data_IF_059687880002
#
_entry.id   IF_059687880002
#
_cell.length_a   1.000
_cell.length_b   1.000
_cell.length_c   1.000
_cell.angle_alpha   90.00
_cell.angle_beta   90.00
_cell.angle_gamma   90.00
#
_symmetry.space_group_name_H-M   'P 1'
#
loop_
_entity.id
_entity.type
_entity.pdbx_description
1 polymer ?
#
# COMPACT_ATOMS: atom_id res chain seq x y z
N UNK A 1 -40.27 33.56 -69.24
CA UNK A 1 -39.97 32.02 -69.17
C UNK A 1 -38.87 32.35 -67.62
N UNK A 2 -39.60 31.81 -66.53
CA UNK A 2 -39.53 32.53 -65.04
C UNK A 2 -38.71 30.45 -64.85
N UNK A 3 -37.50 31.13 -64.16
CA UNK A 3 -36.48 29.85 -63.81
C UNK A 3 -36.60 30.15 -62.25
N UNK A 4 -37.11 28.89 -61.98
CA UNK A 4 -37.52 28.25 -60.17
C UNK A 4 -36.28 27.45 -60.09
N UNK A 5 -35.35 28.22 -59.13
CA UNK A 5 -34.28 27.28 -58.57
C UNK A 5 -34.97 26.00 -57.61
N UNK A 6 -34.44 25.03 -57.40
CA UNK A 6 -35.04 24.48 -57.15
C UNK A 6 -33.91 24.14 -55.11
N UNK A 7 -34.17 24.34 -54.28
CA UNK A 7 -33.09 24.43 -53.06
C UNK A 7 -33.23 22.63 -52.91
N UNK A 8 -31.75 22.65 -52.75
CA UNK A 8 -31.52 21.07 -52.32
C UNK A 8 -31.65 20.55 -51.40
N UNK A 9 -32.52 19.53 -50.96
CA UNK A 9 -32.83 19.97 -49.34
C UNK A 9 -31.74 18.18 -49.44
N UNK A 10 -30.50 18.69 -49.19
CA UNK A 10 -29.89 16.96 -48.95
C UNK A 10 -29.35 17.65 -47.27
N UNK A 11 -29.14 18.27 -46.81
CA UNK A 11 -28.69 18.99 -45.50
C UNK A 11 -28.88 18.18 -44.29
N UNK A 12 -30.50 17.76 -44.01
CA UNK A 12 -30.70 17.37 -42.88
C UNK A 12 -29.72 15.54 -42.18
N UNK A 13 -29.06 15.01 -43.08
CA UNK A 13 -28.82 13.95 -42.60
C UNK A 13 -27.41 13.76 -42.01
N UNK A 14 -26.29 14.95 -42.47
CA UNK A 14 -25.45 15.08 -42.21
C UNK A 14 -25.31 15.80 -40.93
N UNK A 15 -26.39 17.10 -40.34
CA UNK A 15 -26.23 17.18 -39.59
C UNK A 15 -26.61 16.15 -38.45
N UNK A 16 -27.66 15.53 -38.46
CA UNK A 16 -28.04 14.22 -37.65
C UNK A 16 -27.22 13.39 -37.12
N UNK A 17 -25.71 13.26 -38.54
CA UNK A 17 -24.91 12.18 -38.13
C UNK A 17 -24.09 12.85 -37.58
N UNK A 18 -23.74 14.09 -37.32
CA UNK A 18 -22.74 15.16 -36.61
C UNK A 18 -23.44 15.42 -35.14
N UNK A 19 -24.65 15.48 -34.96
CA UNK A 19 -25.32 16.04 -33.78
C UNK A 19 -25.76 14.05 -33.17
N UNK A 20 -25.59 12.96 -33.52
CA UNK A 20 -25.07 11.95 -33.17
C UNK A 20 -23.33 11.35 -32.82
N UNK A 21 -22.95 12.01 -33.55
CA UNK A 21 -21.22 11.84 -33.21
C UNK A 21 -21.23 12.93 -31.91
N UNK A 22 -21.46 14.39 -31.97
CA UNK A 22 -21.30 15.19 -31.05
C UNK A 22 -21.71 14.17 -29.79
N UNK A 23 -22.92 13.68 -29.63
CA UNK A 23 -23.55 13.18 -28.74
C UNK A 23 -22.80 11.91 -27.56
N UNK A 24 -22.41 10.56 -28.71
CA UNK A 24 -21.40 10.16 -28.75
C UNK A 24 -20.19 10.60 -28.35
N UNK A 25 -19.55 11.59 -28.28
CA UNK A 25 -18.18 11.75 -28.06
C UNK A 25 -18.31 12.73 -26.43
N UNK A 26 -19.94 13.36 -26.18
CA UNK A 26 -20.15 13.83 -24.78
C UNK A 26 -20.47 13.12 -23.77
N UNK A 27 -19.73 11.64 -23.62
CA UNK A 27 -20.65 10.40 -22.70
C UNK A 27 -19.19 10.21 -22.20
N UNK A 28 -18.30 10.85 -22.55
CA UNK A 28 -16.80 10.19 -21.59
C UNK A 28 -16.22 11.64 -20.59
N UNK A 29 -16.89 11.97 -20.03
CA UNK A 29 -16.96 12.52 -18.68
C UNK A 29 -15.84 11.08 -17.86
N UNK A 30 -15.09 11.00 -18.20
CA UNK A 30 -14.09 10.10 -16.85
C UNK A 30 -14.24 11.25 -15.82
N UNK A 31 -15.26 10.78 -14.77
CA UNK A 31 -14.96 11.15 -13.80
C UNK A 31 -13.50 11.29 -12.72
N UNK A 32 -12.35 12.45 -12.80
CA UNK A 32 -11.61 12.02 -12.35
C UNK A 32 -11.24 11.14 -10.65
N UNK A 33 -11.09 9.49 -10.72
CA UNK A 33 -10.70 9.40 -8.82
C UNK A 33 -9.70 9.62 -8.92
N UNK A 34 -9.68 9.70 -6.95
CA UNK A 34 -8.46 9.60 -6.65
C UNK A 34 -8.46 8.49 -5.01
N UNK A 35 -7.41 8.72 -4.91
CA UNK A 35 -7.29 7.89 -3.14
C UNK A 35 -5.98 8.14 -2.83
N UNK A 36 -5.84 8.28 -1.41
CA UNK A 36 -4.89 8.53 -0.67
C UNK A 36 -4.89 7.48 1.10
N UNK A 37 -3.89 7.58 1.50
CA UNK A 37 -3.94 7.27 3.12
C UNK A 37 -4.18 8.06 3.57
N UNK A 38 -5.34 8.12 4.69
CA UNK A 38 -5.40 8.99 5.98
C UNK A 38 -4.59 8.46 6.92
N UNK A 39 -4.41 7.43 7.60
CA UNK A 39 -3.74 6.78 8.24
C UNK A 39 -2.57 5.39 7.47
N UNK A 40 -1.33 5.09 8.19
CA UNK A 40 -0.95 3.92 8.19
C UNK A 40 -0.22 3.83 8.99
N UNK A 41 -0.43 2.40 9.81
CA UNK A 41 -0.08 2.17 11.00
C UNK A 41 0.96 0.67 10.91
N UNK A 42 1.66 0.56 11.21
CA UNK A 42 2.69 -0.92 10.85
C UNK A 42 3.12 -1.41 12.38
N UNK A 43 2.59 -2.43 12.30
CA UNK A 43 2.67 -3.22 13.82
C UNK A 43 3.91 -4.03 13.12
N UNK A 44 5.79 -4.36 14.06
CA UNK A 44 6.37 -5.38 13.36
C UNK A 44 6.97 -5.87 14.75
N UNK A 45 7.04 -7.08 14.39
CA UNK A 45 7.42 -7.76 16.15
C UNK A 45 8.99 -8.65 15.68
N UNK A 46 9.79 -8.75 15.92
CA UNK A 46 10.89 -9.09 15.90
C UNK A 46 11.12 -10.52 16.45
N UNK A 47 11.17 -11.58 16.65
CA UNK A 47 10.67 -12.50 16.43
C UNK A 47 12.44 -13.32 17.08
N UNK A 48 12.35 -14.13 17.74
CA UNK A 48 13.71 -14.91 18.53
C UNK A 48 14.62 -15.43 17.22
N UNK A 49 14.06 -15.91 16.35
CA UNK A 49 14.57 -16.78 15.57
C UNK A 49 15.01 -15.98 14.00
N UNK A 50 14.37 -14.34 14.20
CA UNK A 50 15.22 -13.86 13.22
C UNK A 50 14.12 -13.41 12.51
N UNK A 51 12.86 -14.31 12.23
CA UNK A 51 12.08 -13.84 12.04
C UNK A 51 11.32 -12.37 12.11
N UNK A 52 10.62 -11.24 10.98
CA UNK A 52 9.76 -10.18 11.50
C UNK A 52 7.79 -10.84 11.25
N UNK A 53 7.76 -10.77 11.89
CA UNK A 53 5.95 -10.57 12.11
C UNK A 53 5.13 -9.14 11.68
N UNK A 54 4.59 -8.87 10.73
CA UNK A 54 4.17 -7.74 10.23
C UNK A 54 2.88 -7.63 10.14
N UNK A 55 2.05 -6.57 10.99
CA UNK A 55 0.70 -6.18 10.76
C UNK A 55 0.67 -4.48 10.20
N UNK A 56 -0.01 -4.84 9.04
CA UNK A 56 0.10 -3.09 8.36
C UNK A 56 -1.29 -2.83 8.14
N UNK A 57 -2.03 -1.46 8.67
CA UNK A 57 -3.28 -0.96 9.20
C UNK A 57 -3.60 0.02 7.42
N UNK A 58 -3.86 0.25 6.80
CA UNK A 58 -4.22 1.14 5.64
C UNK A 58 -5.46 1.58 5.63
N UNK A 59 -5.58 2.99 6.19
CA UNK A 59 -6.70 3.87 5.95
C UNK A 59 -6.78 4.61 4.55
N UNK A 60 -7.14 3.80 3.72
CA UNK A 60 -7.70 4.38 2.29
C UNK A 60 -9.04 5.60 2.35
N UNK A 61 -8.86 6.58 1.54
CA UNK A 61 -10.13 7.28 1.38
C UNK A 61 -9.82 7.35 -0.09
N UNK A 62 -11.11 7.06 -0.59
CA UNK A 62 -11.56 7.05 -2.05
C UNK A 62 -12.40 8.00 -2.70
N UNK A 63 -12.42 8.77 -3.47
CA UNK A 63 -13.01 9.30 -4.16
C UNK A 63 -13.04 8.64 -5.58
N UNK A 64 -14.36 8.52 -5.89
CA UNK A 64 -14.78 7.87 -7.11
C UNK A 64 -14.53 6.33 -6.66
N UNK A 65 -14.79 5.05 -8.30
CA UNK A 65 -14.83 3.94 -8.00
C UNK A 65 -13.65 2.78 -7.96
N UNK A 66 -13.35 2.28 -6.54
CA UNK A 66 -12.02 1.56 -6.67
C UNK A 66 -12.35 -0.04 -6.68
N UNK A 67 -11.58 -1.00 -7.22
CA UNK A 67 -12.04 -2.54 -7.22
C UNK A 67 -10.91 -3.62 -6.68
N UNK A 68 -9.75 -2.74 -6.78
CA UNK A 68 -8.25 -3.69 -6.53
C UNK A 68 -7.47 -2.17 -5.75
N UNK A 69 -6.33 -3.31 -4.82
CA UNK A 69 -5.22 -2.58 -4.11
C UNK A 69 -4.09 -3.53 -4.22
N UNK A 70 -2.83 -3.41 -4.81
CA UNK A 70 -2.01 -4.07 -4.81
C UNK A 70 -1.18 -3.31 -4.65
N UNK A 71 0.38 -3.95 -3.53
CA UNK A 71 1.60 -3.43 -3.62
C UNK A 71 2.57 -4.78 -3.68
N UNK A 72 3.49 -4.31 -3.82
CA UNK A 72 4.95 -5.37 -3.43
C UNK A 72 5.74 -5.30 -2.14
N UNK A 73 5.62 -6.33 -1.39
CA UNK A 73 6.64 -6.33 -0.77
C UNK A 73 7.92 -6.95 -1.18
N UNK A 74 9.07 -5.83 -0.79
CA UNK A 74 9.98 -6.54 -1.04
C UNK A 74 10.86 -7.31 -0.14
N UNK A 75 11.50 -8.13 -1.40
CA UNK A 75 11.93 -9.50 -0.58
C UNK A 75 13.67 -9.08 -0.44
N UNK A 76 13.93 -7.88 -1.04
CA UNK A 76 15.32 -7.56 -0.25
C UNK A 76 16.77 -8.16 0.00
N UNK A 77 17.00 -9.60 -0.17
CA UNK A 77 17.66 -10.46 -0.31
C UNK A 77 17.52 -11.53 1.59
N UNK A 78 16.14 -11.42 1.55
CA UNK A 78 15.85 -12.36 3.22
C UNK A 78 15.02 -13.42 2.37
N UNK A 79 14.54 -14.11 3.06
CA UNK A 79 14.07 -15.79 2.74
C UNK A 79 13.12 -16.09 2.68
N UNK A 80 11.61 -14.61 1.99
CA UNK A 80 10.66 -14.65 1.56
C UNK A 80 9.51 -14.56 2.79
N UNK A 81 8.45 -14.18 2.05
CA UNK A 81 7.46 -13.68 2.96
C UNK A 81 6.04 -14.87 3.00
N UNK A 82 5.78 -14.87 4.31
CA UNK A 82 4.99 -16.32 4.32
C UNK A 82 3.76 -15.75 5.10
N UNK A 83 2.80 -16.72 5.30
CA UNK A 83 1.46 -16.19 6.28
C UNK A 83 0.74 -15.45 6.05
N UNK A 84 0.74 -14.76 4.56
CA UNK A 84 -0.07 -13.74 4.25
C UNK A 84 -1.57 -13.58 4.94
N UNK A 85 -2.14 -12.71 5.46
CA UNK A 85 -3.61 -12.85 5.82
C UNK A 85 -3.75 -11.55 5.34
N UNK A 86 -5.34 -11.19 5.06
CA UNK A 86 -5.14 -9.95 4.75
C UNK A 86 -7.67 -9.76 5.22
N UNK A 87 -7.37 -8.77 6.00
CA UNK A 87 -8.49 -8.18 6.57
C UNK A 87 -8.93 -7.17 5.51
N UNK A 88 -10.77 -6.54 5.31
CA UNK A 88 -11.21 -5.21 5.27
C UNK A 88 -12.00 -5.29 6.34
N UNK A 89 -11.92 -4.22 6.52
CA UNK A 89 -12.65 -3.63 7.69
C UNK A 89 -13.03 -4.79 9.08
N UNK A 90 -11.66 -4.85 9.47
CA UNK A 90 -11.71 -6.03 10.00
C UNK A 90 -12.60 -7.78 10.06
N UNK A 91 -12.80 -8.14 8.59
CA UNK A 91 -13.36 -9.22 8.07
C UNK A 91 -12.12 -9.48 7.34
N UNK A 92 -11.76 -10.64 7.83
CA UNK A 92 -10.93 -11.32 7.36
C UNK A 92 -10.99 -12.15 5.69
N UNK A 93 -10.48 -12.14 4.48
CA UNK A 93 -10.58 -12.07 3.25
C UNK A 93 -10.40 -13.88 2.72
N UNK A 94 -10.82 -14.34 1.98
CA UNK A 94 -10.34 -15.61 1.48
C UNK A 94 -9.16 -15.53 0.07
N UNK A 95 -8.19 -16.09 0.32
CA UNK A 95 -7.34 -16.28 -0.40
C UNK A 95 -8.11 -17.34 -1.64
N UNK A 96 -7.84 -16.65 -2.71
CA UNK A 96 -8.26 -16.87 -4.13
C UNK A 96 -7.67 -15.97 -5.46
N UNK A 97 -7.21 -16.52 -6.49
CA UNK A 97 -6.82 -16.26 -7.74
C UNK A 97 -8.56 -15.65 -8.44
N UNK A 98 -9.60 -15.68 -7.97
CA UNK A 98 -10.35 -15.47 -9.10
C UNK A 98 -10.92 -13.62 -9.15
N UNK A 99 -10.49 -13.35 -8.54
CA UNK A 99 -10.64 -11.56 -8.31
C UNK A 99 -12.25 -11.18 -8.06
N UNK A 100 -12.52 -11.71 -7.52
CA UNK A 100 -13.86 -11.88 -6.91
C UNK A 100 -13.83 -10.78 -5.78
N UNK A 101 -14.65 -10.02 -4.95
CA UNK A 101 -14.58 -9.33 -4.06
C UNK A 101 -14.62 -10.21 -2.92
N UNK A 102 -14.22 -9.42 -2.01
CA UNK A 102 -14.06 -10.31 -0.37
C UNK A 102 -13.14 -11.26 -0.53
N UNK A 103 -12.33 -11.29 -1.61
CA UNK A 103 -10.81 -12.35 -1.95
C UNK A 103 -9.43 -11.01 -1.84
N UNK A 104 -8.10 -11.72 -2.19
CA UNK A 104 -7.14 -11.33 -1.57
C UNK A 104 -6.41 -12.74 -2.96
N UNK A 105 -5.85 -12.37 -3.52
CA UNK A 105 -3.98 -13.45 -4.43
C UNK A 105 -2.69 -12.30 -3.34
N UNK A 106 -1.85 -13.45 -3.58
CA UNK A 106 -0.27 -13.33 -3.32
C UNK A 106 0.29 -14.50 -4.18
N UNK A 107 1.45 -13.37 -5.03
CA UNK A 107 2.04 -14.23 -5.96
C UNK A 107 3.46 -13.50 -5.18
N UNK A 108 3.96 -14.73 -5.37
CA UNK A 108 5.49 -14.65 -4.92
C UNK A 108 6.65 -14.73 -6.00
N UNK A 109 7.75 -13.81 -6.48
CA UNK A 109 8.49 -13.79 -7.25
C UNK A 109 10.34 -13.54 -6.79
N UNK A 110 10.94 -14.10 -7.66
CA UNK A 110 12.10 -13.65 -6.71
C UNK A 110 12.39 -11.82 -6.71
N UNK A 111 11.63 -11.00 -7.08
CA UNK A 111 11.77 -9.75 -6.86
C UNK A 111 11.13 -9.30 -5.67
N UNK A 112 9.65 -10.02 -4.81
CA UNK A 112 9.81 -9.82 -3.86
C UNK A 112 7.92 -10.64 -3.67
N UNK A 113 6.79 -10.44 -3.13
CA UNK A 113 5.62 -11.17 -2.69
C UNK A 113 4.24 -9.92 -3.26
N UNK A 114 3.75 -9.97 -4.09
CA UNK A 114 2.74 -9.00 -4.61
C UNK A 114 1.27 -9.38 -3.93
N UNK A 115 0.71 -8.55 -2.98
CA UNK A 115 -0.52 -9.02 -2.31
C UNK A 115 -1.29 -8.07 -2.99
N UNK A 116 -1.98 -8.87 -3.70
CA UNK A 116 -3.47 -8.19 -4.38
C UNK A 116 -4.67 -8.15 -3.75
N UNK A 117 -5.79 -6.97 -3.16
CA UNK A 117 -7.06 -7.10 -2.39
C UNK A 117 -8.48 -6.61 -3.51
N UNK A 118 -8.58 -7.38 -3.52
CA UNK A 118 -10.14 -7.23 -4.08
C UNK A 118 -11.74 -6.96 -3.37
N UNK A 119 -11.71 -5.72 -3.68
CA UNK A 119 -12.93 -5.20 -3.22
C UNK A 119 -14.10 -4.28 -4.06
N UNK A 120 -15.11 -3.70 -3.76
CA UNK A 120 -15.42 -2.70 -4.48
C UNK A 120 -15.89 -1.18 -3.05
N UNK A 121 -15.64 0.00 -3.98
CA UNK A 121 -15.50 0.94 -2.93
C UNK A 121 -15.99 1.77 -3.73
N UNK A 122 -16.63 2.74 -3.44
CA UNK A 122 -17.47 4.02 -3.52
C UNK A 122 -17.88 5.05 -2.92
N UNK A 123 -16.76 6.33 -2.92
CA UNK A 123 -16.73 7.69 -1.79
C UNK A 123 -16.97 7.21 -0.77
N UNK A 124 -16.02 6.61 -0.60
CA UNK A 124 -16.00 5.84 0.70
C UNK A 124 -14.40 5.99 1.49
N UNK A 125 -14.19 5.43 2.92
CA UNK A 125 -12.89 5.61 3.73
C UNK A 125 -13.22 4.02 3.88
N UNK A 126 -11.99 2.91 4.14
CA UNK A 126 -12.17 1.89 4.11
C UNK A 126 -10.63 1.64 5.00
N UNK A 127 -10.79 0.65 5.57
CA UNK A 127 -9.47 -0.07 6.21
C UNK A 127 -9.12 -1.12 5.79
N UNK A 128 -7.88 -1.28 5.09
CA UNK A 128 -7.36 -2.93 4.76
C UNK A 128 -6.10 -2.87 5.57
N UNK A 129 -6.14 -4.36 6.40
CA UNK A 129 -5.06 -5.03 7.36
C UNK A 129 -4.54 -6.13 6.44
N UNK A 130 -3.11 -6.23 6.34
CA UNK A 130 -2.22 -7.38 6.00
C UNK A 130 -1.29 -7.67 6.98
N UNK A 131 -1.04 -8.77 7.46
CA UNK A 131 -0.94 -9.84 8.53
C UNK A 131 0.32 -10.37 7.40
N UNK A 132 1.52 -10.89 7.34
CA UNK A 132 2.68 -11.36 7.15
C UNK A 132 4.13 -12.05 7.95
N UNK A 133 4.53 -12.63 7.56
CA UNK A 133 5.71 -13.41 8.39
C UNK A 133 7.13 -13.09 7.51
N UNK A 134 7.86 -12.10 7.40
CA UNK A 134 9.18 -12.03 6.74
C UNK A 134 10.56 -12.99 7.52
N UNK A 135 10.74 -14.08 6.61
CA UNK A 135 11.53 -15.10 7.39
C UNK A 135 12.62 -14.16 7.17
N UNK A 136 13.70 -14.19 7.90
CA UNK A 136 14.68 -14.20 8.29
C UNK A 136 15.23 -12.79 7.69
N UNK A 137 14.13 -11.94 8.37
CA UNK A 137 14.61 -10.63 8.06
C UNK A 137 15.75 -9.97 8.60
N UNK A 138 15.38 -10.19 10.13
CA UNK A 138 16.58 -10.20 11.18
C UNK A 138 17.90 -10.97 11.15
N UNK A 139 18.74 -10.16 10.40
CA UNK A 139 20.37 -10.94 10.66
C UNK A 139 20.77 -11.50 11.95
N UNK A 140 21.29 -12.28 12.72
CA UNK A 140 21.52 -12.73 13.64
C UNK A 140 22.95 -12.97 14.09
N UNK A 141 23.56 -12.47 14.52
CA UNK A 141 25.05 -12.89 14.90
C UNK A 141 25.13 -12.91 16.59
N UNK A 142 26.31 -13.62 16.68
CA UNK A 142 26.32 -14.12 18.16
C UNK A 142 25.96 -13.54 19.67
N UNK A 143 26.15 -12.12 19.02
CA UNK A 143 25.69 -11.32 20.22
C UNK A 143 24.99 -10.02 19.95
N UNK A 144 24.12 -9.82 18.32
CA UNK A 144 23.64 -8.64 17.83
C UNK A 144 22.77 -9.18 17.17
N UNK A 145 21.51 -8.37 16.72
CA UNK A 145 20.53 -8.33 15.63
C UNK A 145 20.69 -7.25 15.30
N UNK A 146 20.46 -7.49 13.73
CA UNK A 146 20.24 -6.30 12.64
C UNK A 146 19.59 -6.64 11.79
N UNK A 147 18.56 -5.67 11.43
CA UNK A 147 17.34 -5.17 10.84
C UNK A 147 17.50 -4.11 9.64
N UNK A 148 17.24 -4.34 8.32
CA UNK A 148 17.33 -3.24 7.47
C UNK A 148 16.23 -3.11 7.19
N UNK A 149 14.77 -2.94 6.75
CA UNK A 149 13.97 -3.56 6.83
C UNK A 149 12.65 -2.05 6.30
N UNK A 150 12.41 -2.34 4.53
CA UNK A 150 11.44 -1.27 4.02
C UNK A 150 9.82 -1.75 3.89
N UNK A 151 9.81 -0.99 5.02
CA UNK A 151 8.06 -1.18 5.60
C UNK A 151 6.91 -0.35 4.59
N UNK A 152 7.34 0.62 4.05
CA UNK A 152 6.60 1.51 2.92
C UNK A 152 7.60 1.09 1.26
N UNK A 153 7.27 0.36 0.45
CA UNK A 153 8.28 0.37 -0.86
C UNK A 153 7.55 1.14 -1.70
N UNK A 154 8.13 1.60 -2.77
CA UNK A 154 8.65 2.36 -3.82
C UNK A 154 6.88 2.52 -4.70
N UNK A 155 6.44 1.02 -4.58
CA UNK A 155 5.38 0.67 -4.99
C UNK A 155 4.14 0.97 -4.79
N UNK A 156 4.08 2.32 -3.60
CA UNK A 156 2.91 2.77 -3.40
C UNK A 156 2.66 4.22 -4.21
N UNK A 157 1.69 4.05 -5.02
CA UNK A 157 1.22 5.37 -5.54
C UNK A 157 0.57 6.23 -4.98
N UNK A 158 0.00 6.41 -4.20
CA UNK A 158 -0.70 6.92 -3.20
C UNK A 158 -0.16 7.56 -1.49
N UNK A 159 -0.20 9.15 -1.96
CA UNK A 159 0.36 9.89 -0.38
C UNK A 159 -0.64 9.59 1.09
N UNK A 160 0.46 9.86 1.98
CA UNK A 160 0.19 9.42 3.56
C UNK A 160 0.00 10.43 4.16
N UNK A 161 -1.28 10.87 4.78
CA UNK A 161 -1.85 11.90 5.36
C UNK A 161 -0.47 11.81 7.02
N UNK A 162 -0.91 10.75 7.41
CA UNK A 162 -0.08 9.92 9.05
C UNK A 162 0.62 8.62 8.75
N UNK A 163 1.35 8.84 9.39
CA UNK A 163 2.91 7.45 9.46
C UNK A 163 2.77 6.97 10.69
N UNK A 164 2.55 5.96 11.41
CA UNK A 164 3.68 5.29 12.42
C UNK A 164 3.89 3.73 11.99
N UNK A 165 5.28 3.43 12.32
CA UNK A 165 5.59 2.02 12.32
C UNK A 165 6.44 2.17 13.72
N UNK A 166 6.06 1.17 13.97
CA UNK A 166 6.41 0.52 15.70
C UNK A 166 7.12 -1.12 15.63
N UNK A 167 8.01 -1.01 15.81
CA UNK A 167 9.13 -2.18 15.82
C UNK A 167 9.13 -2.76 17.29
N UNK A 168 8.96 -3.84 17.92
CA UNK A 168 8.82 -4.39 18.73
C UNK A 168 9.91 -5.29 18.66
N UNK A 169 11.34 -5.26 19.72
CA UNK A 169 12.03 -6.29 19.66
C UNK A 169 11.71 -7.38 20.44
N UNK A 170 12.82 -8.20 20.30
CA UNK A 170 12.38 -9.82 21.53
C UNK A 170 12.22 -9.77 22.85
N UNK A 171 11.48 -11.05 23.46
CA UNK A 171 11.42 -10.57 25.07
C UNK A 171 13.02 -10.18 25.56
N UNK A 172 12.76 -9.79 26.55
CA UNK A 172 14.63 -9.70 27.24
C UNK A 172 15.41 -9.12 26.61
N UNK A 173 15.25 -7.75 25.40
CA UNK A 173 15.86 -6.95 24.94
C UNK A 173 15.45 -5.99 25.77
N UNK A 174 15.82 -4.61 25.97
CA UNK A 174 15.77 -3.54 26.82
C UNK A 174 16.02 -2.80 26.34
N UNK A 175 15.62 -1.27 26.56
CA UNK A 175 15.91 0.39 25.89
C UNK A 175 17.64 0.48 25.76
N UNK A 176 18.43 0.03 26.83
CA UNK A 176 19.57 0.53 26.70
C UNK A 176 20.63 -1.04 25.85
N UNK A 177 19.51 -1.60 25.11
CA UNK A 177 20.18 -2.95 24.31
C UNK A 177 20.30 -2.28 22.92
N UNK A 178 19.14 -1.36 22.64
CA UNK A 178 19.22 -0.76 21.30
C UNK A 178 20.87 0.32 21.07
N UNK A 179 21.46 -0.02 20.18
CA UNK A 179 22.35 0.32 19.92
C UNK A 179 22.43 1.19 18.66
N UNK A 180 21.25 1.38 17.42
CA UNK A 180 20.96 1.85 16.60
C UNK A 180 19.82 1.97 16.87
N UNK A 181 18.82 3.23 16.37
CA UNK A 181 17.14 3.06 15.45
C UNK A 181 16.76 4.04 14.36
N UNK A 182 16.90 4.05 13.52
CA UNK A 182 16.45 5.15 12.89
C UNK A 182 15.67 4.70 11.07
N UNK A 183 14.89 5.45 10.78
CA UNK A 183 13.56 5.49 10.07
C UNK A 183 14.71 6.46 8.49
N UNK A 184 14.52 6.37 7.15
CA UNK A 184 14.93 6.67 6.37
C UNK A 184 13.84 6.75 5.42
N UNK A 185 14.38 7.96 4.25
CA UNK A 185 13.58 7.91 2.85
C UNK A 185 12.63 9.19 2.60
N UNK A 186 12.15 9.30 4.09
CA UNK A 186 11.45 11.20 3.79
C UNK A 186 12.25 12.13 5.04
N UNK A 187 12.35 12.99 5.02
CA UNK A 187 12.88 14.45 5.38
C UNK A 187 12.46 14.73 6.75
N UNK A 188 11.03 14.44 6.14
CA UNK A 188 10.21 14.27 7.84
C UNK A 188 9.94 13.37 9.05
N UNK A 189 10.60 12.12 8.54
CA UNK A 189 11.01 10.95 9.71
C UNK A 189 11.83 11.46 11.14
N UNK A 190 10.44 11.91 11.98
CA UNK A 190 11.21 11.11 13.58
C UNK A 190 11.06 9.50 13.85
N UNK A 191 12.24 9.68 14.79
CA UNK A 191 12.81 8.31 15.34
C UNK A 191 12.96 8.21 16.64
N UNK A 192 12.45 7.52 17.34
CA UNK A 192 12.46 7.50 18.77
C UNK A 192 12.39 6.19 19.63
N UNK A 193 13.03 5.49 20.74
CA UNK A 193 12.99 4.16 21.21
C UNK A 193 12.05 4.54 22.34
N UNK A 194 10.84 3.58 22.53
CA UNK A 194 10.18 4.08 23.66
C UNK A 194 10.53 3.20 24.99
N UNK A 195 10.24 3.14 25.84
CA UNK A 195 11.17 2.23 27.36
C UNK A 195 10.34 1.17 27.41
N UNK A 196 9.60 0.50 27.13
CA UNK A 196 9.16 -0.87 26.60
C UNK A 196 9.91 -0.78 25.37
N UNK A 197 10.98 -1.71 24.44
CA UNK A 197 11.90 -1.56 23.77
C UNK A 197 10.98 -1.29 22.62
N UNK A 198 10.57 -0.77 22.65
CA UNK A 198 9.99 -0.18 20.78
C UNK A 198 10.43 0.79 19.94
N UNK A 199 10.88 0.52 19.12
CA UNK A 199 11.46 1.48 17.79
C UNK A 199 10.19 1.95 17.51
N UNK A 200 9.66 3.42 17.34
CA UNK A 200 8.99 4.41 16.74
C UNK A 200 9.23 5.02 15.19
N UNK A 201 8.67 5.03 14.04
CA UNK A 201 9.28 5.77 13.24
C UNK A 201 7.80 6.24 13.07
N UNK A 202 7.51 7.91 12.85
CA UNK A 202 6.43 8.60 12.70
C UNK A 202 6.70 9.17 11.56
N UNK A 203 6.14 10.10 10.97
CA UNK A 203 6.49 11.34 9.27
C UNK A 203 4.75 11.29 9.31
N UNK A 204 4.28 12.72 8.77
CA UNK A 204 3.16 13.82 8.57
C UNK A 204 3.81 13.95 6.98
N UNK A 205 2.31 13.74 6.36
CA UNK A 205 2.32 13.83 4.51
C UNK A 205 3.33 13.23 3.94
N UNK A 206 3.73 11.44 3.85
CA UNK A 206 4.74 11.36 3.53
C UNK A 206 4.46 10.85 1.98
N UNK A 207 5.03 11.86 0.95
CA UNK A 207 4.45 11.83 -0.80
C UNK A 207 4.31 10.01 -1.50
N UNK A 208 3.35 10.17 -2.45
CA UNK A 208 3.13 8.85 -3.05
C UNK A 208 5.08 8.47 -3.37
N UNK A 209 5.36 7.01 -3.84
CA UNK A 209 6.23 6.70 -4.32
C UNK A 209 7.89 6.58 -3.42
N UNK A 210 7.40 7.37 -1.64
CA UNK A 210 8.64 6.84 -1.01
C UNK A 210 8.72 6.10 -0.25
N UNK A 211 9.95 5.21 -0.47
CA UNK A 211 10.34 4.83 0.28
C UNK A 211 10.05 4.71 1.55
N UNK A 212 9.72 3.86 3.05
CA UNK A 212 10.26 4.23 3.95
C UNK A 212 10.96 2.81 4.72
N UNK A 213 12.36 2.83 5.17
CA UNK A 213 13.03 2.02 5.40
C UNK A 213 13.35 2.09 6.93
N UNK A 214 13.40 0.91 7.97
CA UNK A 214 13.08 1.07 9.44
C UNK A 214 14.85 0.60 9.38
N UNK A 215 15.94 0.81 9.95
CA UNK A 215 17.42 0.59 10.74
C UNK A 215 17.75 0.18 12.26
N UNK A 216 17.53 -0.65 12.36
CA UNK A 216 18.13 -1.29 14.34
C UNK A 216 19.23 -2.34 13.89
N UNK A 217 20.12 -1.79 14.61
CA UNK A 217 20.63 -2.71 15.65
C UNK A 217 20.49 -3.08 17.24
N UNK A 218 20.46 -3.94 17.65
CA UNK A 218 20.46 -4.14 19.24
C UNK A 218 21.01 -5.67 19.97
N UNK A 219 21.40 -5.69 21.29
CA UNK A 219 21.86 -6.42 21.65
C UNK A 219 21.26 -8.05 21.58
N UNK A 220 21.61 -8.86 22.14
CA UNK A 220 20.75 -10.12 22.09
C UNK A 220 21.40 -10.52 23.43
N UNK A 221 20.98 -11.23 24.55
CA UNK A 221 21.05 -11.85 25.26
C UNK A 221 21.02 -13.13 25.84
#
# INVERSE_FOLDING_TARGET
>A
MTVVSRLNTRIPVLALVLAVIALAVASHAVEAKAYWFADVSIEAEIEADGDLFVKESRTAVFEGSFSQLWYTVSMAGHYGIESVVVYDSGKKLDLSNSGQEGTYSVVSNRLGTVVTIFYQAQDEIRTFTVEYTAKRAVTLLSSVGYLNWTFIGDGWDAPTDRLRIAVRYPEGVMHGDVVEFSGYGCSVIESTVEDGPVGVIQAANVPAFTPITCRTVFQRR
#
